data_IF_856158975559
#
_entry.id   IF_856158975559
#
_cell.length_a   1.000
_cell.length_b   1.000
_cell.length_c   1.000
_cell.angle_alpha   90.00
_cell.angle_beta   90.00
_cell.angle_gamma   90.00
#
_symmetry.space_group_name_H-M   'P 1'
#
loop_
_entity.id
_entity.type
_entity.pdbx_description
1 polymer ?
#
# COMPACT_ATOMS: atom_id res chain seq x y z
N UNK A 1 -37.35 -69.46 25.78
CA UNK A 1 -37.73 -68.47 26.63
C UNK A 1 -36.23 -67.73 26.42
N UNK A 2 -36.08 -66.45 25.96
CA UNK A 2 -35.28 -65.91 25.27
C UNK A 2 -35.07 -64.79 25.99
N UNK A 3 -33.77 -64.43 26.43
CA UNK A 3 -33.37 -63.56 27.19
C UNK A 3 -31.85 -62.83 26.44
N UNK A 4 -32.49 -61.77 26.25
CA UNK A 4 -31.60 -61.16 25.19
C UNK A 4 -31.10 -59.87 26.07
N UNK A 5 -29.73 -59.97 25.98
CA UNK A 5 -28.85 -59.05 27.02
C UNK A 5 -28.77 -57.82 26.28
N UNK A 6 -29.09 -56.51 26.25
CA UNK A 6 -28.28 -55.71 25.34
C UNK A 6 -26.98 -55.25 25.52
N UNK A 7 -25.81 -55.06 25.53
CA UNK A 7 -24.20 -54.73 25.10
C UNK A 7 -24.78 -53.12 25.03
N UNK A 8 -24.89 -52.23 26.28
CA UNK A 8 -24.54 -51.02 25.88
C UNK A 8 -23.31 -50.27 26.10
N UNK A 9 -22.31 -50.11 24.68
CA UNK A 9 -21.37 -49.38 24.78
C UNK A 9 -21.04 -47.93 24.69
N UNK A 10 -20.78 -47.72 25.88
CA UNK A 10 -20.36 -46.09 26.26
C UNK A 10 -19.71 -45.82 25.32
N UNK A 11 -19.08 -45.07 24.12
CA UNK A 11 -18.69 -44.14 23.83
C UNK A 11 -18.98 -42.77 24.01
N UNK A 12 -17.87 -42.31 25.03
CA UNK A 12 -17.52 -41.19 25.49
C UNK A 12 -16.03 -40.72 25.98
N UNK A 13 -15.70 -40.29 24.21
CA UNK A 13 -14.49 -40.01 23.64
C UNK A 13 -14.96 -38.68 23.36
N UNK A 14 -14.50 -37.88 24.55
CA UNK A 14 -14.47 -35.82 24.26
C UNK A 14 -13.70 -35.93 23.36
N UNK A 15 -14.35 -35.84 21.82
CA UNK A 15 -12.23 -34.95 21.15
C UNK A 15 -12.59 -33.17 21.27
N UNK A 16 -11.36 -33.03 22.79
CA UNK A 16 -11.77 -31.56 22.93
C UNK A 16 -10.97 -30.99 21.49
N UNK A 17 -11.45 -30.49 20.52
CA UNK A 17 -10.76 -29.58 19.71
C UNK A 17 -10.90 -28.63 20.39
N UNK A 18 -9.20 -28.39 21.01
CA UNK A 18 -8.25 -27.08 21.08
C UNK A 18 -9.06 -26.46 19.57
N UNK A 19 -9.37 -25.41 20.02
CA UNK A 19 -9.48 -24.23 19.58
C UNK A 19 -8.04 -23.42 19.53
N UNK A 20 -7.77 -24.18 18.32
CA UNK A 20 -6.66 -23.05 18.05
C UNK A 20 -6.89 -21.63 17.54
N UNK A 21 -6.40 -20.93 18.57
CA UNK A 21 -6.55 -19.44 18.66
C UNK A 21 -6.18 -19.52 17.11
N UNK A 22 -6.97 -19.16 16.33
CA UNK A 22 -6.31 -18.75 14.97
C UNK A 22 -4.90 -17.14 15.22
N UNK A 23 -3.87 -17.34 15.35
CA UNK A 23 -2.36 -16.33 15.61
C UNK A 23 -3.03 -15.51 14.42
N UNK A 24 -3.71 -14.46 14.39
CA UNK A 24 -3.84 -13.60 13.84
C UNK A 24 -2.48 -12.73 13.57
N UNK A 25 -1.65 -12.70 12.53
CA UNK A 25 -0.46 -12.10 12.15
C UNK A 25 -0.92 -10.42 11.80
N UNK A 26 -0.73 -10.22 13.10
CA UNK A 26 -0.68 -8.69 13.16
C UNK A 26 0.23 -7.95 11.82
N UNK A 27 -0.18 -7.24 10.76
CA UNK A 27 0.67 -6.04 10.15
C UNK A 27 1.03 -5.04 10.57
N UNK A 28 2.00 -4.60 10.74
CA UNK A 28 2.90 -3.61 11.12
C UNK A 28 2.85 -2.50 9.75
N UNK A 29 2.45 -1.13 9.62
CA UNK A 29 3.12 -0.55 8.60
C UNK A 29 4.49 0.49 9.48
N UNK A 30 5.32 0.26 9.21
CA UNK A 30 6.10 1.59 9.62
C UNK A 30 6.74 2.59 8.07
N UNK A 31 6.48 3.42 8.77
CA UNK A 31 6.94 5.11 7.78
C UNK A 31 8.47 5.38 8.06
N UNK A 32 8.91 5.24 7.40
CA UNK A 32 10.88 6.24 7.70
C UNK A 32 10.79 7.36 6.47
N UNK A 33 10.83 8.62 7.55
CA UNK A 33 11.19 9.75 6.27
C UNK A 33 12.44 10.59 7.08
N UNK A 34 12.92 11.19 6.30
CA UNK A 34 14.03 12.08 6.66
C UNK A 34 14.91 12.28 5.58
N UNK A 35 16.39 13.00 5.74
CA UNK A 35 17.61 13.24 5.43
C UNK A 35 17.57 12.24 4.34
N UNK A 36 18.14 12.09 3.28
CA UNK A 36 18.94 10.63 2.44
C UNK A 36 20.08 10.96 2.99
N UNK A 37 20.91 9.09 3.21
CA UNK A 37 21.95 8.96 3.13
C UNK A 37 22.00 7.56 2.20
N UNK A 38 23.11 7.44 2.09
CA UNK A 38 23.67 5.96 1.96
C UNK A 38 23.44 5.00 2.84
N UNK A 39 22.77 3.89 2.56
CA UNK A 39 22.68 2.52 3.68
C UNK A 39 21.60 2.21 4.66
N UNK A 40 20.57 3.60 4.10
CA UNK A 40 19.44 3.83 5.36
C UNK A 40 18.36 2.96 5.28
N UNK A 41 18.51 2.37 3.76
CA UNK A 41 17.18 1.05 3.55
C UNK A 41 17.93 -0.04 3.82
N UNK A 42 19.17 -0.31 4.09
CA UNK A 42 19.68 -1.63 4.62
C UNK A 42 19.72 -1.52 6.05
N UNK A 43 19.91 0.11 6.93
CA UNK A 43 19.79 -0.10 8.20
C UNK A 43 18.29 -0.23 8.88
N UNK A 44 17.40 0.27 8.22
CA UNK A 44 15.88 -0.25 8.62
C UNK A 44 15.66 -1.51 8.27
N UNK A 45 16.10 -2.39 7.38
CA UNK A 45 15.61 -3.44 6.99
C UNK A 45 15.92 -4.55 7.96
N UNK A 46 17.54 -4.29 8.69
CA UNK A 46 18.47 -4.84 9.45
C UNK A 46 17.69 -5.09 10.58
N UNK A 47 17.14 -3.97 11.17
CA UNK A 47 16.63 -3.56 12.38
C UNK A 47 14.99 -4.31 12.27
N UNK A 48 14.34 -4.51 11.56
CA UNK A 48 13.17 -5.22 11.51
C UNK A 48 13.79 -6.54 11.10
N UNK A 49 14.58 -7.28 10.47
CA UNK A 49 14.70 -8.53 10.37
C UNK A 49 15.52 -8.90 11.77
N UNK A 50 16.57 -8.36 12.58
CA UNK A 50 16.48 -8.37 14.09
C UNK A 50 15.64 -8.39 14.92
N UNK A 51 14.35 -7.57 14.86
CA UNK A 51 13.32 -8.34 15.82
C UNK A 51 12.28 -9.37 14.78
N UNK A 52 12.40 -10.25 14.09
CA UNK A 52 12.01 -11.36 13.65
C UNK A 52 11.04 -10.96 12.32
N UNK A 53 10.95 -9.55 11.97
CA UNK A 53 9.52 -9.21 11.23
C UNK A 53 10.05 -9.40 9.92
N UNK A 54 9.23 -9.90 8.92
CA UNK A 54 9.25 -10.54 7.35
C UNK A 54 8.72 -9.02 6.68
N UNK A 55 9.62 -8.31 6.01
CA UNK A 55 9.02 -7.63 4.81
C UNK A 55 8.12 -8.23 3.88
N UNK A 56 6.69 -8.00 3.87
CA UNK A 56 6.09 -8.23 2.62
C UNK A 56 5.98 -7.45 1.80
N UNK A 57 5.68 -6.05 1.89
CA UNK A 57 5.54 -4.77 1.06
C UNK A 57 6.56 -3.79 1.61
N UNK A 58 6.97 -3.31 0.46
CA UNK A 58 8.12 -1.73 0.32
C UNK A 58 7.61 -0.84 -0.53
N UNK A 59 7.75 0.46 -0.48
CA UNK A 59 7.62 1.40 -0.90
C UNK A 59 8.58 2.52 -0.82
N UNK A 60 10.02 3.46 -1.68
CA UNK A 60 10.33 4.00 -1.17
C UNK A 60 11.02 5.29 -2.19
N UNK A 61 10.93 6.28 -1.53
CA UNK A 61 11.36 7.69 -2.97
C UNK A 61 12.24 8.84 -2.45
N UNK A 62 13.08 9.29 -2.98
CA UNK A 62 13.67 10.27 -2.57
C UNK A 62 13.17 11.75 -3.47
N UNK A 63 12.68 12.55 -2.66
CA UNK A 63 12.19 13.86 -3.04
C UNK A 63 12.95 14.80 -2.47
N UNK A 64 13.90 15.67 -3.30
CA UNK A 64 14.57 17.02 -3.49
C UNK A 64 15.51 16.72 -2.03
N UNK A 65 16.21 15.29 -1.69
CA UNK A 65 17.10 15.11 -0.73
C UNK A 65 16.54 14.75 0.66
N UNK A 66 15.20 14.84 0.49
CA UNK A 66 14.81 13.71 1.66
C UNK A 66 14.08 12.66 0.91
N UNK A 67 14.67 11.65 2.38
CA UNK A 67 14.13 9.95 2.17
C UNK A 67 12.67 9.99 2.27
N UNK A 68 11.56 8.58 1.89
CA UNK A 68 10.53 8.52 2.60
C UNK A 68 10.58 6.68 2.10
N UNK A 69 10.30 5.93 3.28
CA UNK A 69 9.63 4.76 2.80
C UNK A 69 8.81 4.30 3.75
N UNK A 70 7.91 3.72 2.70
CA UNK A 70 6.38 2.74 3.91
C UNK A 70 6.91 1.89 3.42
N UNK A 71 6.77 0.40 4.74
CA UNK A 71 6.90 -0.76 4.74
C UNK A 71 5.67 -1.44 5.34
N UNK A 72 5.01 -2.52 4.67
CA UNK A 72 4.47 -3.75 5.35
C UNK A 72 5.24 -4.89 5.74
N UNK A 73 4.35 -5.09 7.46
CA UNK A 73 6.00 -6.23 7.90
C UNK A 73 5.12 -7.16 8.31
N UNK A 74 5.02 -8.51 8.78
CA UNK A 74 3.80 -9.65 9.14
C UNK A 74 5.22 -10.38 10.78
N UNK A 75 4.58 -10.09 11.61
CA UNK A 75 5.44 -10.65 12.87
C UNK A 75 4.59 -10.36 14.28
N UNK A 76 4.92 -10.64 15.27
CA UNK A 76 4.20 -10.88 16.84
C UNK A 76 5.22 -10.34 17.46
N UNK A 77 6.03 -8.76 17.14
CA UNK A 77 6.40 -7.74 17.86
C UNK A 77 5.38 -6.55 17.83
N UNK A 78 5.44 -5.68 19.44
CA UNK A 78 4.67 -4.51 19.57
C UNK A 78 5.03 -3.56 19.00
N UNK A 79 4.37 -2.60 17.94
CA UNK A 79 4.42 -1.61 17.74
C UNK A 79 5.41 -0.38 18.10
N UNK A 80 5.07 -0.16 19.87
CA UNK A 80 6.29 0.13 20.61
C UNK A 80 7.43 -0.18 20.69
N UNK A 81 7.19 -1.33 20.68
CA UNK A 81 9.21 -1.46 20.50
C UNK A 81 9.76 -1.65 19.12
N UNK A 82 9.18 -1.93 18.35
CA UNK A 82 9.26 -1.76 16.53
C UNK A 82 10.22 -0.50 17.02
N UNK A 83 9.19 0.67 16.96
CA UNK A 83 9.25 2.06 16.85
C UNK A 83 10.67 2.29 17.97
N UNK A 84 10.67 1.97 19.17
CA UNK A 84 11.96 2.14 19.92
C UNK A 84 13.09 1.70 19.26
N UNK A 85 13.43 0.20 18.71
CA UNK A 85 14.29 -0.30 17.83
C UNK A 85 14.76 0.15 17.02
N UNK A 86 14.13 1.04 15.95
CA UNK A 86 14.32 2.13 15.05
C UNK A 86 15.04 3.62 15.33
N UNK A 87 14.36 3.80 16.63
CA UNK A 87 14.97 5.27 17.46
C UNK A 87 16.07 5.76 17.44
N UNK A 88 17.36 4.55 17.77
CA UNK A 88 18.69 4.96 16.93
C UNK A 88 19.01 5.33 15.96
N UNK A 89 18.32 5.20 14.57
CA UNK A 89 18.52 5.34 13.72
C UNK A 89 18.30 7.32 13.07
N UNK A 90 17.55 7.47 13.78
CA UNK A 90 17.22 8.81 14.22
C UNK A 90 17.65 9.90 15.48
N UNK A 91 19.00 9.68 15.54
CA UNK A 91 19.81 9.65 16.77
C UNK A 91 20.25 11.30 16.32
N UNK A 92 20.37 11.77 15.18
CA UNK A 92 20.17 13.41 15.33
C UNK A 92 19.71 14.06 15.01
N UNK A 93 17.59 13.72 14.84
CA UNK A 93 17.05 14.27 14.18
C UNK A 93 16.80 14.12 13.07
N UNK A 94 17.69 13.84 12.23
CA UNK A 94 17.67 13.68 11.06
C UNK A 94 16.54 12.62 9.79
N UNK A 95 16.08 11.56 11.18
CA UNK A 95 14.92 11.08 10.50
C UNK A 95 14.07 10.51 11.28
N UNK A 96 12.25 10.37 11.24
CA UNK A 96 11.42 9.77 11.72
C UNK A 96 11.05 8.69 11.39
N UNK A 97 11.03 7.80 12.50
CA UNK A 97 10.48 6.70 12.11
C UNK A 97 9.00 6.39 13.05
N UNK A 98 8.02 5.86 12.51
CA UNK A 98 6.40 5.58 13.19
C UNK A 98 6.17 4.67 12.51
N UNK A 99 5.69 3.85 13.45
CA UNK A 99 5.60 2.28 13.58
C UNK A 99 3.44 2.44 13.96
N UNK A 100 2.46 1.44 13.11
CA UNK A 100 1.19 1.97 13.29
C UNK A 100 1.01 0.10 13.05
N UNK A 101 0.40 -0.21 14.09
CA UNK A 101 -0.42 -1.76 14.07
C UNK A 101 -1.53 -1.83 13.00
N UNK A 102 -1.73 -2.28 11.55
CA UNK A 102 -2.65 -2.16 10.14
C UNK A 102 -3.85 -3.78 10.28
N UNK A 103 -4.49 -3.64 9.91
CA UNK A 103 -5.43 -4.64 9.51
C UNK A 103 -4.79 -5.34 8.23
N UNK A 104 -4.73 -6.73 8.55
CA UNK A 104 -4.68 -7.17 6.98
C UNK A 104 -5.64 -6.97 6.34
N UNK A 105 -5.87 -6.31 4.92
CA UNK A 105 -6.65 -6.21 4.44
C UNK A 105 -6.55 -7.86 3.02
N UNK A 106 -7.76 -8.22 3.70
CA UNK A 106 -7.87 -9.77 2.79
C UNK A 106 -8.03 -9.21 1.55
N UNK A 107 -7.77 -10.29 0.55
CA UNK A 107 -7.50 -9.94 -0.84
C UNK A 107 -8.36 -9.33 -1.63
N UNK A 108 -8.75 -8.10 -1.63
CA UNK A 108 -9.35 -7.40 -2.60
C UNK A 108 -9.40 -7.45 -3.91
N UNK A 109 -9.59 -8.23 -4.61
CA UNK A 109 -9.90 -8.56 -5.97
C UNK A 109 -10.06 -7.00 -5.96
N UNK A 110 -8.97 -6.65 -7.57
CA UNK A 110 -9.16 -5.35 -8.15
C UNK A 110 -10.21 -5.13 -8.53
N UNK A 111 -11.33 -4.55 -8.09
CA UNK A 111 -12.65 -4.00 -8.72
C UNK A 111 -12.50 -3.27 -9.97
N UNK A 112 -11.59 -2.97 -10.64
CA UNK A 112 -11.77 -1.71 -11.55
C UNK A 112 -10.59 -3.01 -12.29
N UNK A 113 -10.21 -1.92 -14.03
CA UNK A 113 -9.10 -2.18 -14.71
C UNK A 113 -8.31 -0.90 -14.65
N UNK A 114 -7.38 -1.16 -14.33
CA UNK A 114 -5.48 -0.36 -14.25
C UNK A 114 -5.76 0.45 -15.17
N UNK A 115 -5.17 1.54 -15.16
CA UNK A 115 -4.87 2.68 -16.61
C UNK A 115 -3.51 3.47 -16.10
N UNK A 116 -2.86 4.02 -16.36
CA UNK A 116 -1.91 4.74 -16.93
C UNK A 116 -2.15 5.89 -17.38
N UNK A 117 -1.99 7.05 -15.87
CA UNK A 117 -2.21 8.41 -16.16
C UNK A 117 -0.93 9.40 -16.83
N UNK A 118 -0.47 9.72 -17.77
CA UNK A 118 0.47 10.67 -17.35
C UNK A 118 0.25 11.98 -17.87
N UNK A 119 0.34 13.26 -17.20
CA UNK A 119 0.56 14.78 -17.60
C UNK A 119 1.75 15.55 -17.41
N UNK A 120 1.82 15.83 -18.65
CA UNK A 120 3.26 17.37 -18.65
C UNK A 120 2.72 18.70 -19.04
N UNK A 121 3.24 19.60 -18.53
CA UNK A 121 3.05 20.77 -19.07
C UNK A 121 3.81 22.14 -17.98
N UNK A 122 3.40 23.28 -18.05
CA UNK A 122 3.71 24.14 -17.27
C UNK A 122 3.51 23.97 -15.74
N UNK A 123 4.62 23.95 -14.79
CA UNK A 123 3.83 24.21 -13.73
C UNK A 123 3.03 25.49 -12.95
N UNK A 124 1.44 24.69 -12.45
CA UNK A 124 0.47 25.42 -12.20
C UNK A 124 0.21 24.98 -10.58
N UNK A 125 -0.06 26.01 -9.99
CA UNK A 125 -1.16 25.34 -9.10
C UNK A 125 -2.53 24.62 -9.22
N UNK A 126 -2.70 23.49 -8.50
CA UNK A 126 -3.66 22.72 -8.30
C UNK A 126 -4.20 21.89 -9.27
N UNK A 127 -2.78 21.69 -10.37
CA UNK A 127 -2.78 20.16 -11.20
C UNK A 127 -3.02 19.21 -10.43
N UNK A 128 -2.04 18.98 -9.23
CA UNK A 128 -2.44 17.49 -8.63
C UNK A 128 -4.75 17.22 -8.47
N UNK A 129 -4.99 18.45 -8.07
CA UNK A 129 -5.97 18.29 -6.93
C UNK A 129 -7.12 18.23 -8.45
N UNK A 130 -6.93 18.85 -9.64
CA UNK A 130 -7.80 18.62 -10.29
C UNK A 130 -8.33 17.27 -11.01
N UNK A 131 -6.70 16.75 -11.45
CA UNK A 131 -7.05 15.69 -12.28
C UNK A 131 -7.07 14.94 -11.38
N UNK A 132 -6.86 14.26 -9.63
CA UNK A 132 -7.31 13.62 -9.03
C UNK A 132 -8.64 13.44 -8.74
N UNK A 133 -9.66 14.92 -8.70
CA UNK A 133 -10.94 15.28 -8.99
C UNK A 133 -11.50 14.10 -9.62
N UNK A 134 -10.79 14.62 -10.64
CA UNK A 134 -12.03 13.68 -11.76
C UNK A 134 -11.99 12.21 -12.13
N UNK A 135 -10.38 12.07 -11.27
CA UNK A 135 -10.46 10.42 -11.40
C UNK A 135 -11.67 10.36 -10.59
N UNK A 136 -11.69 10.48 -8.84
CA UNK A 136 -12.13 10.12 -7.70
C UNK A 136 -13.92 10.05 -8.32
N UNK A 137 -14.27 11.33 -8.84
CA UNK A 137 -15.86 11.62 -9.42
C UNK A 137 -16.22 10.36 -10.23
N UNK A 138 -15.37 9.48 -10.75
CA UNK A 138 -15.41 8.74 -11.55
C UNK A 138 -15.55 7.16 -11.09
N UNK A 139 -14.91 6.97 -9.37
CA UNK A 139 -14.74 6.09 -8.62
C UNK A 139 -13.60 5.24 -8.73
N UNK A 140 -12.35 6.05 -9.55
CA UNK A 140 -11.43 6.07 -9.66
C UNK A 140 -10.34 5.96 -8.45
N UNK A 141 -9.82 4.26 -8.36
CA UNK A 141 -8.87 4.62 -7.02
C UNK A 141 -7.60 4.87 -7.73
N UNK A 142 -6.53 5.56 -7.32
CA UNK A 142 -4.96 5.38 -7.68
C UNK A 142 -4.43 4.47 -6.39
N UNK A 143 -3.57 3.83 -7.26
CA UNK A 143 -2.81 3.02 -6.47
C UNK A 143 -1.21 3.74 -6.64
N UNK A 144 -0.96 4.07 -7.38
CA UNK A 144 0.33 4.95 -7.13
C UNK A 144 0.45 6.37 -7.80
N UNK A 145 1.07 7.12 -7.48
CA UNK A 145 0.97 8.47 -7.94
C UNK A 145 3.06 9.34 -7.83
N UNK A 146 2.91 9.50 -8.92
CA UNK A 146 4.36 10.11 -8.71
C UNK A 146 4.46 10.94 -9.68
N UNK A 147 5.21 13.08 -8.88
CA UNK A 147 4.86 13.57 -9.55
C UNK A 147 6.77 14.38 -9.76
N UNK A 148 6.93 15.03 -11.12
CA UNK A 148 8.50 15.46 -10.91
C UNK A 148 8.24 16.86 -11.40
N UNK A 149 8.82 17.78 -10.91
CA UNK A 149 9.47 18.99 -11.38
C UNK A 149 10.97 19.26 -12.16
N UNK A 150 10.75 19.30 -13.26
CA UNK A 150 12.44 19.05 -14.43
C UNK A 150 12.41 21.08 -14.80
N UNK A 151 13.02 21.15 -14.39
CA UNK A 151 13.57 22.32 -14.68
C UNK A 151 11.79 23.19 -14.58
N UNK A 152 11.12 24.03 -15.84
CA UNK A 152 9.80 24.03 -16.25
C UNK A 152 8.68 23.28 -16.56
N UNK A 153 9.27 22.25 -16.16
CA UNK A 153 8.35 21.16 -16.83
C UNK A 153 7.59 20.37 -15.95
N UNK A 154 6.50 19.85 -15.39
CA UNK A 154 5.57 19.66 -14.41
C UNK A 154 5.20 18.46 -15.23
N UNK A 155 5.70 16.81 -14.43
CA UNK A 155 5.26 16.11 -15.34
C UNK A 155 4.03 15.17 -13.88
N UNK A 156 3.22 14.64 -13.96
CA UNK A 156 2.26 13.53 -13.04
C UNK A 156 1.92 12.33 -14.05
N UNK A 157 2.13 11.23 -13.35
CA UNK A 157 2.42 9.59 -13.56
C UNK A 157 1.52 9.25 -12.45
N UNK A 158 0.21 8.42 -12.92
CA UNK A 158 -0.61 7.71 -12.03
C UNK A 158 -0.90 6.54 -12.46
N UNK A 159 -1.46 5.55 -11.87
CA UNK A 159 -1.45 4.34 -11.93
C UNK A 159 -2.90 4.52 -11.02
N UNK A 160 -4.15 4.05 -11.84
CA UNK A 160 -5.49 4.22 -11.22
C UNK A 160 -6.54 2.77 -11.53
N UNK A 161 -7.20 2.05 -10.87
CA UNK A 161 -7.82 1.43 -11.18
C UNK A 161 -9.37 2.36 -11.34
N UNK A 162 -10.05 2.21 -12.33
CA UNK A 162 -11.41 2.67 -12.83
C UNK A 162 -12.01 1.65 -13.02
N UNK A 163 -13.78 1.94 -12.67
CA UNK A 163 -14.75 0.70 -12.74
C UNK A 163 -14.47 0.55 -14.53
N UNK A 164 -15.19 -0.57 -14.81
CA UNK A 164 -15.56 -1.37 -16.10
C UNK A 164 -16.26 -0.05 -17.03
N UNK A 165 -15.89 0.21 -18.03
CA UNK A 165 -16.31 0.87 -19.02
C UNK A 165 -15.87 2.44 -18.69
N UNK A 166 -15.56 2.87 -17.41
CA UNK A 166 -15.63 4.43 -17.18
C UNK A 166 -14.43 5.32 -18.05
N UNK A 167 -13.47 4.53 -18.43
CA UNK A 167 -12.02 5.20 -19.53
C UNK A 167 -12.42 5.90 -20.30
N UNK A 168 -13.47 5.62 -21.16
CA UNK A 168 -14.11 6.94 -22.25
C UNK A 168 -13.92 8.02 -21.60
N UNK A 169 -15.10 8.10 -20.30
CA UNK A 169 -15.64 9.27 -19.71
C UNK A 169 -14.20 10.02 -19.23
N UNK A 170 -13.93 9.27 -18.25
CA UNK A 170 -12.89 9.43 -17.62
C UNK A 170 -11.85 10.36 -18.76
N UNK A 171 -11.68 10.09 -19.81
CA UNK A 171 -10.47 10.65 -20.86
C UNK A 171 -11.01 11.56 -21.60
N UNK A 172 -12.38 12.26 -22.20
CA UNK A 172 -13.07 12.96 -21.83
C UNK A 172 -12.92 14.40 -21.03
N UNK A 173 -13.21 13.80 -19.56
CA UNK A 173 -13.37 14.70 -18.72
C UNK A 173 -11.24 14.98 -18.22
N UNK A 174 -10.46 14.19 -18.86
CA UNK A 174 -9.43 14.86 -18.09
C UNK A 174 -8.80 15.67 -19.13
N UNK A 175 -9.43 15.36 -20.72
CA UNK A 175 -8.68 16.38 -21.22
C UNK A 175 -9.11 17.47 -21.26
N UNK A 176 -10.59 17.80 -21.17
CA UNK A 176 -11.00 19.00 -20.32
C UNK A 176 -10.64 19.84 -19.56
N UNK A 177 -10.20 18.87 -18.36
CA UNK A 177 -9.12 19.29 -17.19
C UNK A 177 -8.05 20.20 -18.01
N UNK A 178 -7.47 19.45 -18.73
CA UNK A 178 -5.59 19.49 -19.04
C UNK A 178 -6.03 20.65 -20.13
N UNK A 179 -6.83 20.93 -21.00
CA UNK A 179 -7.36 22.15 -21.73
C UNK A 179 -7.58 23.68 -20.96
N UNK A 180 -8.58 23.56 -19.99
CA UNK A 180 -7.95 24.64 -18.72
C UNK A 180 -6.69 24.95 -18.07
N UNK A 181 -5.96 24.00 -17.76
CA UNK A 181 -5.03 24.18 -17.38
C UNK A 181 -4.17 24.40 -18.03
N UNK A 182 -3.62 23.76 -19.17
CA UNK A 182 -3.02 24.44 -20.39
C UNK A 182 -1.79 23.41 -19.99
N UNK A 183 -2.32 22.44 -19.66
CA UNK A 183 -1.76 21.18 -19.62
C UNK A 183 -2.12 20.43 -20.69
N UNK A 184 -0.67 18.87 -21.15
CA UNK A 184 -1.28 17.60 -22.19
C UNK A 184 -1.67 16.50 -21.22
N UNK A 185 -2.63 15.72 -21.20
CA UNK A 185 -2.79 14.46 -20.45
C UNK A 185 -3.01 13.17 -21.83
N UNK A 186 -2.58 12.24 -21.05
CA UNK A 186 -2.72 10.85 -21.70
C UNK A 186 -3.36 9.85 -20.59
N UNK A 187 -4.55 8.85 -21.14
CA UNK A 187 -5.19 8.23 -20.28
C UNK A 187 -5.00 6.95 -21.36
N UNK A 188 -4.22 5.75 -20.93
CA UNK A 188 -4.18 4.65 -21.33
C UNK A 188 -4.57 3.12 -20.45
N UNK A 189 -5.37 2.10 -21.18
CA UNK A 189 -5.32 1.06 -20.19
C UNK A 189 -3.68 0.12 -19.98
N UNK A 190 -3.55 -0.37 -18.82
CA UNK A 190 -2.33 -0.69 -18.77
C UNK A 190 -2.52 -2.41 -19.06
N UNK A 191 -1.64 -3.09 -19.97
CA UNK A 191 -1.71 -3.94 -20.50
C UNK A 191 -1.50 -4.85 -19.38
N UNK A 192 -2.73 -6.12 -19.11
CA UNK A 192 -1.88 -7.42 -17.83
C UNK A 192 -1.98 -8.11 -18.45
N UNK A 193 -0.19 -8.08 -18.53
CA UNK A 193 0.54 -9.40 -18.82
C UNK A 193 -0.26 -10.44 -18.34
N UNK A 194 -1.05 -11.43 -18.77
CA UNK A 194 -1.59 -12.72 -17.68
C UNK A 194 -0.19 -13.92 -18.02
N UNK A 195 1.22 -13.26 -17.14
CA UNK A 195 2.04 -14.61 -17.29
C UNK A 195 1.29 -16.24 -16.34
#
# INVERSE_FOLDING_TARGET
MSVRGAYQVSVRGAYQVSARTLHRVDELAVTVIGHDRPGIVADVAEVLARLGLNLTDSTMTRLRGHFAMTLICTGEVPDDEVEAALRPLSGDGSLLATVRQVRPEGEIAPEGRPYLVSLHGADRLGIVAAVTRVLARAGGNITDLTTRLVGPLYVLVAEVDLPPGAGEEVAAHLATTAGELGVEVTIRPCEVDVL
#
